data_IF_650404422072
#
_entry.id   IF_650404422072
#
_cell.length_a   1.000
_cell.length_b   1.000
_cell.length_c   1.000
_cell.angle_alpha   90.00
_cell.angle_beta   90.00
_cell.angle_gamma   90.00
#
_symmetry.space_group_name_H-M   'P 1'
#
loop_
_entity.id
_entity.type
_entity.pdbx_description
1 polymer ?
#
# COMPACT_ATOMS: atom_id res chain seq x y z
N UNK A 1 11.98 24.67 -25.03
CA UNK A 1 12.91 23.62 -25.08
C UNK A 1 11.91 22.45 -24.41
N UNK A 2 11.18 21.82 -25.19
CA UNK A 2 10.45 20.82 -25.09
C UNK A 2 10.67 19.43 -24.82
N UNK A 3 10.20 18.94 -23.62
CA UNK A 3 11.27 17.40 -22.99
C UNK A 3 10.26 16.47 -23.44
N UNK A 4 10.45 15.93 -23.99
CA UNK A 4 9.14 14.68 -24.11
C UNK A 4 10.17 13.91 -23.42
N UNK A 5 9.54 13.01 -22.58
CA UNK A 5 9.51 11.94 -21.44
C UNK A 5 8.21 11.68 -21.74
N UNK A 6 8.10 10.36 -23.41
CA UNK A 6 6.88 9.62 -23.06
C UNK A 6 7.80 8.45 -22.61
N UNK A 7 6.87 8.65 -21.44
CA UNK A 7 6.93 7.10 -20.85
C UNK A 7 5.97 5.86 -21.43
N UNK A 8 6.31 5.62 -22.11
CA UNK A 8 5.29 4.25 -22.70
C UNK A 8 5.54 2.98 -21.45
N UNK A 9 4.26 2.87 -21.48
CA UNK A 9 3.97 1.93 -20.03
C UNK A 9 3.79 0.63 -21.09
N UNK A 10 4.00 -0.59 -20.19
CA UNK A 10 4.45 -1.67 -20.83
C UNK A 10 2.48 -2.16 -21.13
N UNK A 11 2.10 -2.06 -22.39
CA UNK A 11 0.40 -2.10 -22.48
C UNK A 11 1.11 -3.91 -22.32
N UNK A 12 0.14 -4.01 -21.36
CA UNK A 12 -0.47 -5.36 -20.93
C UNK A 12 -1.29 -6.48 -21.29
N UNK A 13 -1.04 -7.62 -22.44
CA UNK A 13 -1.79 -8.45 -22.82
C UNK A 13 -1.54 -9.38 -21.50
N UNK A 14 -1.64 -9.44 -20.48
CA UNK A 14 -1.49 -10.06 -19.62
C UNK A 14 -3.24 -11.22 -19.31
N UNK A 15 -3.25 -12.12 -19.53
CA UNK A 15 -3.79 -13.46 -18.97
C UNK A 15 -3.51 -13.49 -17.50
N UNK A 16 -5.02 -13.79 -16.97
CA UNK A 16 -4.73 -14.16 -15.49
C UNK A 16 -3.42 -15.20 -15.13
N UNK A 17 -3.44 -16.37 -16.15
CA UNK A 17 -1.84 -17.05 -16.09
C UNK A 17 -0.59 -16.14 -15.54
N UNK A 18 -0.07 -14.92 -16.18
CA UNK A 18 1.21 -14.25 -16.28
C UNK A 18 1.30 -13.28 -15.76
N UNK A 19 0.65 -12.90 -14.72
CA UNK A 19 0.00 -11.61 -13.67
C UNK A 19 0.85 -11.81 -11.97
N UNK A 20 1.04 -13.12 -12.49
CA UNK A 20 1.92 -13.68 -10.84
C UNK A 20 3.56 -14.55 -10.92
N UNK A 21 4.93 -13.93 -9.88
CA UNK A 21 5.97 -14.31 -9.86
C UNK A 21 5.82 -15.08 -8.49
N UNK A 22 4.86 -14.26 -7.63
CA UNK A 22 4.45 -15.39 -6.23
C UNK A 22 3.83 -16.77 -6.33
N UNK A 23 4.04 -17.50 -7.43
CA UNK A 23 3.47 -18.74 -7.86
C UNK A 23 2.22 -18.98 -6.84
N UNK A 24 1.31 -18.04 -6.77
CA UNK A 24 0.05 -18.69 -5.72
C UNK A 24 -0.80 -19.25 -6.34
N UNK A 25 -0.65 -19.21 -7.24
CA UNK A 25 -1.70 -20.18 -8.30
C UNK A 25 -1.15 -22.25 -8.31
N UNK A 26 0.24 -22.11 -8.15
CA UNK A 26 0.61 -23.20 -7.69
C UNK A 26 -0.10 -24.01 -6.36
N UNK A 27 0.06 -25.18 -6.20
CA UNK A 27 -0.16 -25.84 -4.91
C UNK A 27 0.72 -25.15 -3.63
N UNK A 28 0.22 -25.16 -2.17
CA UNK A 28 0.48 -24.58 -1.30
C UNK A 28 2.19 -24.94 -0.83
N UNK A 29 2.56 -26.46 -1.19
CA UNK A 29 3.49 -27.29 -0.63
C UNK A 29 4.81 -27.09 -2.19
N UNK A 30 4.65 -27.03 -3.00
CA UNK A 30 5.39 -26.20 -4.02
C UNK A 30 6.24 -24.78 -3.51
N UNK A 31 5.05 -23.96 -2.95
CA UNK A 31 5.65 -22.34 -2.77
C UNK A 31 6.15 -22.40 -2.00
N UNK A 32 5.73 -23.73 -0.55
CA UNK A 32 6.77 -23.71 0.44
C UNK A 32 8.20 -24.20 0.21
N UNK A 33 8.67 -25.01 -0.36
CA UNK A 33 9.49 -25.46 -0.93
C UNK A 33 9.93 -24.68 -1.72
N UNK A 34 9.70 -24.13 -2.17
CA UNK A 34 10.74 -22.72 -2.77
C UNK A 34 10.68 -21.22 -2.20
N UNK A 35 9.87 -21.40 -1.23
CA UNK A 35 9.77 -20.45 -0.14
C UNK A 35 11.66 -20.77 0.83
N UNK A 36 11.03 -22.04 1.12
CA UNK A 36 12.29 -22.50 1.48
C UNK A 36 13.92 -22.62 1.28
N UNK A 37 13.73 -22.61 -0.16
CA UNK A 37 15.10 -22.65 -0.72
C UNK A 37 15.40 -20.94 -1.03
N UNK A 38 14.46 -20.00 -0.57
CA UNK A 38 15.14 -18.58 -1.18
C UNK A 38 15.91 -18.25 0.30
N UNK A 39 17.32 -18.19 -0.14
CA UNK A 39 17.78 -17.45 0.63
C UNK A 39 17.83 -15.88 0.97
N UNK A 40 17.52 -14.95 -0.36
CA UNK A 40 17.50 -13.84 -0.46
C UNK A 40 16.14 -13.71 0.67
N UNK A 41 14.98 -14.34 0.62
CA UNK A 41 14.12 -13.92 1.52
C UNK A 41 14.60 -14.86 3.12
N UNK A 42 15.39 -15.14 3.16
CA UNK A 42 15.46 -15.86 4.85
C UNK A 42 16.42 -14.49 5.06
N UNK A 43 17.54 -14.32 4.14
CA UNK A 43 18.55 -13.25 4.93
C UNK A 43 17.47 -12.06 5.21
N UNK A 44 16.54 -11.66 4.64
CA UNK A 44 15.69 -10.29 4.61
C UNK A 44 15.19 -10.50 5.94
N UNK A 45 14.51 -11.53 6.40
CA UNK A 45 13.57 -12.07 7.40
C UNK A 45 14.62 -12.01 8.72
N UNK A 46 15.66 -12.95 8.82
CA UNK A 46 16.54 -13.09 9.52
C UNK A 46 17.20 -11.62 10.17
N UNK A 47 17.26 -10.80 9.45
CA UNK A 47 18.03 -9.45 9.32
C UNK A 47 16.92 -8.51 9.99
N UNK A 48 16.14 -8.59 9.33
CA UNK A 48 14.84 -7.71 10.14
C UNK A 48 14.34 -8.22 11.31
N UNK A 49 13.82 -9.26 11.66
CA UNK A 49 13.40 -9.83 13.14
C UNK A 49 14.38 -9.36 14.53
N UNK A 50 15.55 -9.04 14.49
CA UNK A 50 16.59 -9.04 15.62
C UNK A 50 16.43 -7.48 15.36
N UNK A 51 16.47 -7.24 14.56
CA UNK A 51 16.93 -5.36 14.23
C UNK A 51 15.87 -4.51 14.68
N UNK A 52 13.93 -5.21 14.50
CA UNK A 52 13.50 -4.58 14.48
C UNK A 52 13.32 -4.44 16.00
N UNK A 53 13.14 -5.42 16.74
CA UNK A 53 13.14 -5.60 18.17
C UNK A 53 14.18 -4.73 18.92
N UNK A 54 15.30 -4.93 18.63
CA UNK A 54 16.04 -4.28 19.32
C UNK A 54 15.85 -2.17 18.83
N UNK A 55 15.65 -1.47 17.57
CA UNK A 55 15.29 -0.59 17.49
C UNK A 55 14.04 0.03 18.15
N UNK A 56 13.04 -1.11 18.21
CA UNK A 56 11.95 -0.90 18.76
C UNK A 56 11.78 -0.33 20.46
N UNK A 57 12.27 -1.65 20.58
CA UNK A 57 12.91 -1.03 22.08
C UNK A 57 13.83 0.06 22.80
N UNK A 58 14.63 0.63 22.07
CA UNK A 58 15.68 1.87 21.82
C UNK A 58 14.72 3.22 22.10
N UNK A 59 13.68 3.24 21.21
CA UNK A 59 13.05 4.06 20.76
C UNK A 59 12.19 4.37 21.98
N UNK A 60 11.23 3.39 22.41
CA UNK A 60 10.26 3.76 23.45
C UNK A 60 11.25 3.67 24.95
N UNK A 61 12.20 3.49 24.73
CA UNK A 61 13.56 3.76 26.21
C UNK A 61 13.64 5.47 26.40
N UNK A 62 14.02 5.56 24.41
CA UNK A 62 14.20 7.24 24.57
C UNK A 62 13.19 8.13 24.31
N UNK A 63 11.56 7.52 24.53
CA UNK A 63 10.47 8.71 24.14
C UNK A 63 9.79 8.41 26.27
N UNK A 64 10.39 7.31 26.79
CA UNK A 64 10.29 7.12 28.04
C UNK A 64 10.80 8.39 28.84
N UNK A 65 12.13 8.31 28.43
CA UNK A 65 13.29 9.25 29.09
C UNK A 65 12.97 10.49 28.79
N UNK A 66 12.43 11.02 27.58
CA UNK A 66 12.11 12.35 27.14
C UNK A 66 10.61 12.99 27.73
N UNK A 67 9.47 11.49 27.63
CA UNK A 67 8.03 12.33 28.08
C UNK A 67 8.04 11.78 29.14
N UNK A 68 8.13 10.81 29.79
CA UNK A 68 7.93 10.49 31.04
C UNK A 68 7.22 8.91 30.90
N UNK A 69 6.87 8.38 32.30
CA UNK A 69 6.22 6.88 32.21
C UNK A 69 4.95 6.71 31.30
N UNK A 70 4.68 7.46 30.98
CA UNK A 70 3.41 7.41 30.20
C UNK A 70 3.12 7.05 28.55
N UNK A 71 5.09 7.60 28.24
CA UNK A 71 5.01 7.39 26.96
C UNK A 71 6.20 5.61 27.10
N UNK A 72 6.27 5.04 28.37
CA UNK A 72 6.50 3.43 27.79
C UNK A 72 5.59 2.75 27.47
N UNK A 73 6.70 1.57 26.46
CA UNK A 73 5.78 0.91 25.70
C UNK A 73 4.83 -0.22 26.44
N UNK A 74 4.98 -0.45 27.55
CA UNK A 74 3.91 -1.17 28.39
C UNK A 74 2.58 -0.25 28.44
N UNK A 75 2.31 1.30 28.89
CA UNK A 75 1.18 2.02 29.03
C UNK A 75 1.14 2.60 27.76
N UNK A 76 1.78 2.88 26.77
CA UNK A 76 0.93 2.58 25.37
C UNK A 76 0.53 1.86 24.81
N UNK A 77 1.02 0.49 25.29
CA UNK A 77 0.21 -0.72 24.73
C UNK A 77 -1.08 -1.12 25.73
N UNK A 78 -0.84 -0.75 26.37
CA UNK A 78 -2.32 -0.68 27.54
C UNK A 78 -3.09 0.45 26.81
N UNK A 79 -2.95 1.75 26.79
CA UNK A 79 -4.10 2.92 26.47
C UNK A 79 -4.43 2.37 25.14
N UNK A 80 -3.49 2.25 24.06
CA UNK A 80 -3.83 1.43 22.55
C UNK A 80 -4.93 0.40 22.56
N UNK A 81 -4.86 -0.52 23.65
CA UNK A 81 -5.66 -1.46 23.55
C UNK A 81 -6.70 -1.38 24.47
N UNK A 82 -7.82 -0.54 25.38
CA UNK A 82 -7.89 0.34 25.62
C UNK A 82 -8.77 1.31 24.78
N UNK A 83 -8.29 1.85 23.93
CA UNK A 83 -8.71 2.35 22.79
C UNK A 83 -9.85 1.08 21.83
N UNK A 84 -8.67 0.30 21.27
CA UNK A 84 -9.12 -0.48 20.53
C UNK A 84 -10.68 -1.06 20.90
N UNK A 85 -10.51 -1.35 22.47
CA UNK A 85 -11.77 -2.16 22.72
C UNK A 85 -12.97 -1.18 22.78
N UNK A 86 -12.82 0.11 23.43
CA UNK A 86 -13.54 1.14 23.17
C UNK A 86 -13.76 1.34 21.86
N UNK A 87 -13.21 1.01 20.52
CA UNK A 87 -13.94 1.20 19.68
C UNK A 87 -14.95 0.25 18.94
N UNK A 88 -14.42 -1.06 19.49
CA UNK A 88 -15.22 -2.52 18.84
C UNK A 88 -16.84 -2.06 19.42
N UNK A 89 -16.73 -1.67 20.48
CA UNK A 89 -17.94 -1.49 21.63
C UNK A 89 -18.89 -0.10 20.96
N UNK A 90 -18.32 0.91 20.56
CA UNK A 90 -18.76 2.02 20.13
C UNK A 90 -18.62 2.29 18.80
N UNK A 91 -18.81 0.99 17.86
CA UNK A 91 -18.51 0.98 16.90
C UNK A 91 -19.74 1.93 15.50
N UNK A 92 -20.86 1.73 16.13
CA UNK A 92 -22.08 2.47 15.05
C UNK A 92 -21.91 4.35 15.58
N UNK A 93 -21.43 4.62 16.69
CA UNK A 93 -21.24 5.92 17.47
C UNK A 93 -20.09 6.37 16.47
N UNK A 94 -18.97 6.11 16.66
CA UNK A 94 -17.24 6.49 15.71
C UNK A 94 -17.71 5.95 14.08
N UNK A 95 -18.37 5.17 13.68
CA UNK A 95 -18.52 5.70 12.02
C UNK A 95 -18.82 7.24 11.82
N UNK A 96 -20.44 6.89 12.72
CA UNK A 96 -21.15 8.19 12.30
C UNK A 96 -20.48 9.25 12.72
N UNK A 97 -19.55 9.36 13.76
CA UNK A 97 -18.70 10.84 13.92
C UNK A 97 -17.68 10.84 12.68
N UNK A 98 -16.98 9.73 12.20
CA UNK A 98 -16.21 9.86 10.93
C UNK A 98 -16.73 10.14 10.10
N UNK A 99 -18.07 9.73 9.79
CA UNK A 99 -18.79 10.39 8.35
C UNK A 99 -19.17 12.08 8.48
N UNK A 100 -19.60 12.15 9.69
CA UNK A 100 -19.64 13.99 9.45
C UNK A 100 -18.47 14.29 9.39
N UNK A 101 -17.28 14.00 9.93
CA UNK A 101 -16.58 15.11 10.00
C UNK A 101 -15.53 14.97 8.57
N UNK A 102 -15.54 13.86 7.97
CA UNK A 102 -15.41 13.72 6.52
C UNK A 102 -15.69 14.21 6.33
N UNK A 103 -17.17 14.58 6.10
CA UNK A 103 -17.98 15.26 5.03
C UNK A 103 -17.77 16.45 4.89
N UNK A 104 -17.64 17.38 6.45
CA UNK A 104 -17.46 18.30 6.59
C UNK A 104 -15.99 18.81 6.26
N UNK A 105 -15.26 17.92 6.28
CA UNK A 105 -13.77 18.12 5.12
C UNK A 105 -13.96 18.32 4.05
N UNK A 106 -15.23 18.00 3.25
CA UNK A 106 -14.90 17.93 1.75
C UNK A 106 -14.65 16.32 0.79
N UNK A 107 -14.81 15.49 1.93
CA UNK A 107 -15.02 14.06 1.72
C UNK A 107 -16.12 13.91 1.01
N UNK A 108 -16.45 12.83 0.21
CA UNK A 108 -17.41 12.01 -0.18
C UNK A 108 -17.45 10.51 0.18
N UNK A 109 -18.52 10.46 1.26
CA UNK A 109 -18.45 9.02 1.59
C UNK A 109 -19.60 7.85 1.06
N UNK A 110 -19.28 6.82 0.48
CA UNK A 110 -20.06 5.91 -0.21
C UNK A 110 -19.93 4.59 0.34
N UNK A 111 -21.29 4.61 0.56
CA UNK A 111 -21.22 2.94 1.83
C UNK A 111 -21.58 1.90 0.67
N UNK A 112 -20.55 0.55 0.07
CA UNK A 112 -20.94 -0.44 -0.32
C UNK A 112 -21.03 -1.43 0.34
N UNK A 113 -21.90 -2.20 -0.24
CA UNK A 113 -22.62 -3.45 0.65
C UNK A 113 -22.18 -4.80 0.18
N UNK A 114 -21.34 -4.77 -1.35
CA UNK A 114 -20.06 -5.32 -2.29
C UNK A 114 -18.58 -5.01 -2.39
N UNK A 115 -17.79 -5.76 -2.57
CA UNK A 115 -16.36 -5.38 -3.26
C UNK A 115 -16.75 -4.88 -4.84
N UNK A 116 -18.15 -5.50 -5.35
CA UNK A 116 -18.44 -5.32 -6.82
C UNK A 116 -19.06 -3.96 -6.99
N UNK A 117 -19.89 -3.84 -5.90
CA UNK A 117 -20.72 -2.65 -5.27
C UNK A 117 -19.82 -1.20 -5.34
N UNK A 118 -18.69 -2.01 -4.86
CA UNK A 118 -17.61 -0.44 -4.18
C UNK A 118 -16.94 -0.42 -5.77
N UNK A 119 -16.38 -1.55 -6.39
CA UNK A 119 -15.52 -1.07 -7.72
C UNK A 119 -16.21 -0.41 -8.61
N UNK A 120 -17.66 -0.79 -9.08
CA UNK A 120 -18.52 -0.36 -9.67
C UNK A 120 -18.80 1.03 -9.44
N UNK A 121 -18.85 1.75 -8.49
CA UNK A 121 -19.56 2.79 -7.82
C UNK A 121 -18.17 3.85 -8.76
N UNK A 122 -16.71 3.42 -8.34
CA UNK A 122 -15.08 3.87 -7.89
C UNK A 122 -15.05 4.28 -9.68
N UNK A 123 -15.35 3.29 -10.53
CA UNK A 123 -15.27 3.27 -11.82
C UNK A 123 -16.06 4.22 -12.90
N UNK A 124 -17.83 4.10 -12.19
CA UNK A 124 -18.64 4.73 -12.90
C UNK A 124 -18.13 6.28 -12.59
N UNK A 125 -18.00 6.62 -11.05
CA UNK A 125 -17.30 8.27 -10.67
C UNK A 125 -16.42 8.65 -11.38
N UNK A 126 -15.14 7.74 -11.87
CA UNK A 126 -14.60 8.13 -13.05
C UNK A 126 -14.61 8.30 -14.13
N UNK A 127 -15.36 7.45 -14.62
CA UNK A 127 -16.36 7.77 -16.33
C UNK A 127 -16.90 9.19 -16.09
N UNK A 128 -18.44 9.26 -15.13
CA UNK A 128 -18.57 10.51 -15.21
C UNK A 128 -17.60 11.46 -15.11
N UNK A 129 -16.32 11.36 -14.55
CA UNK A 129 -15.67 12.81 -14.24
C UNK A 129 -14.23 12.75 -15.22
N UNK A 130 -14.30 11.92 -16.33
CA UNK A 130 -12.90 11.90 -17.18
C UNK A 130 -11.77 11.34 -16.63
N UNK A 131 -11.83 10.87 -15.40
CA UNK A 131 -10.67 10.39 -14.50
C UNK A 131 -9.86 9.30 -15.28
N UNK A 132 -8.58 8.78 -15.83
CA UNK A 132 -7.71 7.84 -16.27
C UNK A 132 -6.44 7.48 -14.81
N UNK A 133 -6.52 8.16 -14.12
CA UNK A 133 -5.98 7.87 -12.69
C UNK A 133 -6.51 8.08 -11.51
N UNK A 134 -6.51 6.95 -10.96
CA UNK A 134 -6.74 6.81 -9.07
C UNK A 134 -5.54 6.49 -8.46
N UNK A 135 -5.90 7.24 -7.27
CA UNK A 135 -4.28 7.24 -6.43
C UNK A 135 -4.85 6.53 -5.15
N UNK A 136 -4.59 5.71 -4.69
CA UNK A 136 -4.70 5.41 -3.09
C UNK A 136 -4.04 5.01 -2.43
N UNK A 137 -4.48 5.82 -0.61
CA UNK A 137 -4.24 5.29 0.26
C UNK A 137 -3.55 4.08 0.36
N UNK A 138 -2.52 3.96 1.57
CA UNK A 138 -2.46 2.10 2.18
C UNK A 138 -3.89 2.44 2.53
N UNK A 139 -4.25 1.09 1.94
CA UNK A 139 -5.51 0.27 2.29
C UNK A 139 -6.12 -1.14 1.85
N UNK A 140 -6.29 -2.37 2.64
CA UNK A 140 -5.67 -3.34 2.66
C UNK A 140 -7.50 -3.77 1.93
N UNK A 141 -8.11 -3.19 2.19
CA UNK A 141 -9.80 -2.56 1.47
C UNK A 141 -9.33 -3.39 -0.12
N UNK A 142 -8.40 -2.30 -0.66
CA UNK A 142 -8.51 -2.22 -2.19
C UNK A 142 -8.06 -3.54 -2.71
N UNK A 143 -6.99 -4.20 -1.93
CA UNK A 143 -6.81 -5.19 -2.31
C UNK A 143 -7.62 -6.71 -2.14
N UNK A 144 -7.94 -6.55 -0.95
CA UNK A 144 -9.76 -7.37 -0.87
C UNK A 144 -10.34 -7.39 -1.53
N UNK A 145 -11.22 -6.19 -2.58
CA UNK A 145 -11.77 -6.02 -3.79
C UNK A 145 -11.18 -6.07 -4.66
N UNK A 146 -9.83 -6.24 -5.36
CA UNK A 146 -8.87 -5.97 -6.17
C UNK A 146 -9.04 -5.16 -7.20
N UNK A 147 -9.32 -3.71 -6.67
CA UNK A 147 -10.08 -2.70 -7.00
C UNK A 147 -9.02 -2.70 -8.67
N UNK A 148 -7.39 -3.14 -8.02
CA UNK A 148 -6.64 -2.81 -9.14
C UNK A 148 -6.77 -3.30 -10.78
N UNK A 149 -7.03 -4.69 -10.80
CA UNK A 149 -7.17 -5.21 -11.83
C UNK A 149 -8.87 -4.77 -12.39
N UNK A 150 -9.67 -4.41 -11.42
CA UNK A 150 -11.15 -4.34 -11.78
C UNK A 150 -10.53 -3.21 -12.68
N UNK A 151 -9.79 -1.41 -11.91
CA UNK A 151 -9.96 0.06 -12.99
C UNK A 151 -9.05 -0.72 -14.01
N UNK A 152 -7.57 -1.22 -13.94
CA UNK A 152 -7.03 -1.71 -15.04
C UNK A 152 -7.63 -2.26 -16.65
N UNK A 153 -7.97 -3.37 -16.18
CA UNK A 153 -8.59 -4.02 -16.88
C UNK A 153 -9.76 -3.13 -17.65
N UNK A 154 -10.19 -1.61 -17.69
CA UNK A 154 -11.63 -0.57 -17.99
C UNK A 154 -10.29 0.32 -18.62
N UNK A 155 -9.32 0.53 -18.67
CA UNK A 155 -8.37 1.04 -18.95
C UNK A 155 -7.97 2.12 -18.17
N UNK A 156 -8.57 2.42 -16.87
CA UNK A 156 -8.35 3.16 -15.69
C UNK A 156 -6.83 2.56 -14.77
N UNK A 157 -5.95 3.83 -14.84
CA UNK A 157 -4.98 3.30 -13.86
C UNK A 157 -4.88 3.59 -12.52
N UNK A 158 -4.39 2.58 -11.92
CA UNK A 158 -4.65 2.87 -10.00
C UNK A 158 -3.16 2.59 -9.70
N UNK A 159 -3.43 3.84 -8.68
CA UNK A 159 -1.57 4.12 -7.79
C UNK A 159 -1.42 3.78 -6.63
N UNK A 160 -0.66 2.94 -6.28
CA UNK A 160 -0.58 3.05 -4.83
C UNK A 160 0.33 4.21 -3.68
N UNK A 161 0.11 4.76 -2.71
CA UNK A 161 0.62 5.85 -2.33
C UNK A 161 2.10 5.24 -1.43
N UNK A 162 1.56 4.05 -0.86
CA UNK A 162 2.49 3.26 0.18
C UNK A 162 3.85 2.86 -0.69
N UNK A 163 4.70 3.15 -0.14
CA UNK A 163 5.96 2.60 -1.08
C UNK A 163 6.20 1.31 -1.30
N UNK A 164 5.94 0.37 -0.17
CA UNK A 164 6.25 -1.20 -0.47
C UNK A 164 5.18 -1.64 -1.11
N UNK A 165 3.70 -1.12 -0.44
CA UNK A 165 2.38 -1.47 -1.55
C UNK A 165 3.09 -1.26 -3.08
N UNK A 166 3.59 -0.10 -3.79
CA UNK A 166 3.80 0.33 -4.85
C UNK A 166 4.93 -0.32 -5.26
N UNK A 167 5.62 -1.19 -4.85
CA UNK A 167 6.96 -1.98 -5.50
C UNK A 167 6.72 -3.71 -5.31
N UNK A 168 5.65 -3.97 -4.28
CA UNK A 168 4.61 -5.06 -4.63
C UNK A 168 4.58 -5.07 -5.86
N UNK A 169 3.26 -3.86 -6.70
CA UNK A 169 2.91 -3.26 -7.45
C UNK A 169 3.04 -3.61 -8.85
N UNK A 170 4.67 -2.81 -8.49
CA UNK A 170 5.42 -2.82 -9.98
C UNK A 170 6.16 -4.43 -10.08
N UNK A 171 6.64 -4.88 -9.46
CA UNK A 171 6.95 -6.44 -9.21
C UNK A 171 5.99 -7.31 -9.85
N UNK A 172 4.32 -6.75 -9.69
CA UNK A 172 3.76 -8.14 -9.74
C UNK A 172 3.01 -8.76 -9.09
N UNK A 173 3.35 -8.20 -7.69
CA UNK A 173 3.48 -9.39 -6.65
C UNK A 173 2.52 -8.73 -5.38
N UNK A 174 1.77 -10.02 -4.74
CA UNK A 174 0.83 -9.55 -3.53
C UNK A 174 1.61 -8.93 -2.29
N UNK A 175 1.20 -8.24 -1.45
CA UNK A 175 2.06 -7.82 -0.01
C UNK A 175 2.07 -9.32 0.55
N UNK A 176 3.09 -9.55 1.06
CA UNK A 176 3.24 -10.39 1.71
C UNK A 176 3.25 -10.05 3.47
N UNK A 177 2.75 -9.45 4.06
CA UNK A 177 2.51 -8.63 5.43
C UNK A 177 1.45 -7.71 4.90
N UNK A 178 0.95 -7.48 6.01
CA UNK A 178 -0.31 -6.04 6.20
C UNK A 178 0.18 -5.09 6.42
N UNK A 179 1.27 -5.00 7.32
CA UNK A 179 1.89 -3.82 7.34
C UNK A 179 3.39 -3.52 6.95
N UNK A 180 3.85 -4.60 6.60
CA UNK A 180 4.98 -4.48 5.92
C UNK A 180 5.31 -5.55 4.30
N UNK A 181 4.54 -5.05 3.39
CA UNK A 181 3.56 -5.84 2.28
C UNK A 181 5.12 -6.59 1.60
N UNK A 182 6.53 -5.72 1.40
CA UNK A 182 7.71 -6.36 1.21
C UNK A 182 8.56 -6.55 1.80
N UNK A 183 8.19 -7.04 3.71
CA UNK A 183 9.41 -7.48 4.44
C UNK A 183 9.94 -8.79 3.86
N UNK A 184 9.79 -9.32 2.79
CA UNK A 184 10.68 -10.41 2.31
C UNK A 184 11.74 -10.25 1.27
N UNK A 185 11.62 -8.59 0.76
CA UNK A 185 12.68 -8.14 0.11
C UNK A 185 13.89 -7.60 0.43
N UNK A 186 15.17 -7.62 0.06
CA UNK A 186 16.04 -7.08 0.05
C UNK A 186 16.36 -5.64 -0.12
N UNK A 187 16.71 -4.74 0.07
CA UNK A 187 17.03 -3.44 -0.69
C UNK A 187 17.84 -3.24 -1.65
N UNK A 188 18.61 -4.33 -2.26
CA UNK A 188 19.25 -4.35 -3.45
C UNK A 188 17.74 -4.80 -4.48
N UNK A 189 16.97 -6.04 -4.28
CA UNK A 189 15.41 -6.16 -4.93
C UNK A 189 14.67 -5.54 -4.80
N UNK A 190 14.53 -4.74 -4.09
CA UNK A 190 13.54 -3.38 -4.36
C UNK A 190 14.32 -2.40 -5.15
N UNK A 191 15.96 -2.14 -5.74
CA UNK A 191 16.04 -1.65 -6.52
C UNK A 191 16.06 -1.78 -7.95
N UNK A 192 16.40 -3.23 -8.02
CA UNK A 192 16.08 -3.64 -8.95
C UNK A 192 14.57 -3.40 -9.81
N UNK A 193 13.26 -4.03 -8.97
CA UNK A 193 12.51 -3.63 -9.29
C UNK A 193 12.01 -2.14 -9.82
N UNK A 194 12.69 -1.02 -9.20
CA UNK A 194 12.61 0.55 -9.38
C UNK A 194 13.30 0.45 -10.75
N UNK A 195 14.60 0.06 -10.67
CA UNK A 195 14.98 0.31 -11.81
C UNK A 195 15.05 -0.32 -13.06
N UNK A 196 14.30 -1.39 -13.40
CA UNK A 196 13.53 -1.86 -14.79
C UNK A 196 12.38 -1.18 -14.79
N UNK A 197 11.65 -0.56 -13.71
CA UNK A 197 10.28 0.13 -13.85
C UNK A 197 10.12 1.46 -14.15
N UNK A 198 11.63 1.73 -13.74
CA UNK A 198 11.58 3.85 -14.30
C UNK A 198 12.52 3.66 -15.53
N UNK A 199 13.15 2.58 -15.89
CA UNK A 199 13.93 2.61 -16.99
C UNK A 199 15.44 3.39 -16.46
N UNK A 200 16.53 3.62 -15.12
CA UNK A 200 16.65 3.83 -14.70
C UNK A 200 18.28 3.03 -14.44
N UNK A 201 19.40 2.77 -14.57
CA UNK A 201 20.89 2.43 -14.30
C UNK A 201 20.95 2.27 -12.58
N UNK A 202 21.10 0.89 -12.50
CA UNK A 202 21.88 1.43 -10.95
C UNK A 202 22.83 1.44 -10.74
N UNK A 203 22.92 2.74 -9.42
CA UNK A 203 24.06 3.16 -9.34
C UNK A 203 24.19 4.99 -9.44
N UNK A 204 23.01 5.87 -10.92
CA UNK A 204 23.42 6.68 -10.42
C UNK A 204 23.13 7.25 -9.46
N UNK A 205 23.77 8.10 -8.65
CA UNK A 205 23.85 8.97 -7.44
C UNK A 205 23.06 10.38 -8.09
N UNK A 206 21.14 10.20 -7.73
CA UNK A 206 20.44 11.43 -8.12
C UNK A 206 21.15 12.32 -7.04
N UNK A 207 21.04 13.45 -6.99
CA UNK A 207 21.08 14.28 -5.99
C UNK A 207 20.20 14.79 -5.14
N UNK A 208 20.17 14.57 -3.52
CA UNK A 208 19.04 14.05 -2.84
C UNK A 208 17.94 15.32 -2.90
N UNK A 209 17.82 16.60 -3.51
CA UNK A 209 16.91 17.00 -4.00
C UNK A 209 15.92 16.70 -5.52
N UNK A 210 16.82 15.97 -5.95
CA UNK A 210 16.02 15.21 -7.58
C UNK A 210 15.26 13.89 -7.12
N UNK A 211 15.83 13.34 -6.15
CA UNK A 211 15.34 11.56 -5.43
C UNK A 211 14.03 12.36 -5.23
N UNK A 212 13.28 13.67 -4.29
CA UNK A 212 11.94 13.64 -3.92
C UNK A 212 10.99 14.21 -5.34
N UNK A 213 11.80 14.84 -6.18
CA UNK A 213 10.84 15.66 -7.21
C UNK A 213 10.44 14.75 -8.48
N UNK A 214 11.66 13.78 -8.36
CA UNK A 214 11.42 12.97 -9.43
C UNK A 214 11.07 11.57 -9.00
N UNK A 215 10.44 11.10 -7.96
CA UNK A 215 9.59 10.28 -7.36
C UNK A 215 8.20 10.98 -7.47
N UNK A 216 7.77 11.75 -6.69
CA UNK A 216 6.79 12.84 -7.02
C UNK A 216 6.55 13.01 -8.28
N UNK A 217 7.44 13.30 -9.45
CA UNK A 217 6.98 13.54 -11.02
C UNK A 217 6.79 12.08 -11.52
N UNK A 218 7.49 10.92 -11.30
CA UNK A 218 6.84 9.58 -11.75
C UNK A 218 5.60 8.66 -11.22
N UNK A 219 5.63 9.46 -10.23
CA UNK A 219 4.30 9.20 -9.20
C UNK A 219 3.10 9.94 -10.34
N UNK A 220 3.55 10.69 -11.33
CA UNK A 220 2.41 11.61 -12.22
C UNK A 220 2.95 13.09 -11.37
N UNK A 221 2.69 13.97 -11.79
CA UNK A 221 2.37 15.27 -11.59
C UNK A 221 0.91 15.53 -11.50
N UNK A 222 0.53 15.35 -10.50
CA UNK A 222 -0.88 15.28 -9.98
C UNK A 222 -2.16 16.99 -10.46
N UNK A 223 -2.49 16.41 -11.51
CA UNK A 223 -3.50 17.79 -12.69
C UNK A 223 -4.76 17.64 -11.11
N UNK A 224 -5.18 18.78 -11.11
CA UNK A 224 -6.69 19.10 -10.45
C UNK A 224 -7.34 18.08 -11.56
N UNK A 225 -8.01 17.36 -10.49
CA UNK A 225 -8.79 16.12 -11.01
C UNK A 225 -8.82 14.55 -10.24
N UNK A 226 -7.44 14.84 -9.57
CA UNK A 226 -7.34 13.12 -9.48
C UNK A 226 -8.29 12.66 -8.05
N UNK A 227 -8.58 11.43 -8.19
CA UNK A 227 -9.45 10.88 -6.87
C UNK A 227 -8.16 10.13 -5.82
N UNK A 228 -8.59 9.99 -4.54
CA UNK A 228 -7.89 9.82 -3.11
C UNK A 228 -8.85 9.18 -2.88
N UNK A 229 -8.37 7.98 -3.05
CA UNK A 229 -9.09 6.31 -2.40
C UNK A 229 -8.69 6.08 -1.53
N UNK A 230 -10.00 5.56 -0.22
CA UNK A 230 -8.85 4.96 0.87
C UNK A 230 -10.65 4.37 1.15
N UNK A 231 -10.40 3.12 1.88
CA UNK A 231 -11.18 1.91 2.14
C UNK A 231 -10.98 1.57 3.47
N UNK A 232 -12.62 1.43 4.25
CA UNK A 232 -12.17 0.42 5.65
C UNK A 232 -13.84 -0.29 5.33
N UNK A 233 -13.76 -1.70 5.89
CA UNK A 233 -14.36 -2.63 6.68
C UNK A 233 -14.89 -2.96 7.42
N UNK A 234 -16.36 -3.11 7.57
CA UNK A 234 -17.18 -2.86 8.81
C UNK A 234 -17.01 -4.48 9.33
N UNK A 235 -16.31 -5.12 10.11
CA UNK A 235 -16.17 -6.26 10.66
C UNK A 235 -17.44 -6.24 11.38
N UNK A 236 -18.67 -6.79 11.86
CA UNK A 236 -19.92 -7.45 12.31
C UNK A 236 -20.29 -8.83 11.80
N UNK A 237 -20.29 -9.32 13.46
CA UNK A 237 -21.53 -10.98 13.30
C UNK A 237 -22.70 -9.86 12.92
N UNK A 238 -23.40 -10.30 11.91
CA UNK A 238 -25.08 -10.25 11.85
C UNK A 238 -25.64 -10.90 12.94
#
# INVERSE_FOLDING_TARGET
MTNNYSVTPPQQDVSEETANPTNENQPFEERLEHALSDDNMHRALERFAPSWLASRKDVFAIEEDDYGSDYSFAHMRSTLRQAKDYAIEHQPELIARFKAQAEAAGAIIYEARTAEDANRYIYELCQRKGIDLVVKSKTMVSEETELNYYLEARGIKAVETDLGEWVAQLAHERPSHMVMPIIHKTRQQVGEVLAESLGRQRGERADRRKRHRDDAHQRGEWPPGDIAATGARRHGRL
#
